data_IF_403297543870
#
_entry.id   IF_403297543870
#
_cell.length_a   1.000
_cell.length_b   1.000
_cell.length_c   1.000
_cell.angle_alpha   90.00
_cell.angle_beta   90.00
_cell.angle_gamma   90.00
#
_symmetry.space_group_name_H-M   'P 1'
#
loop_
_entity.id
_entity.type
_entity.pdbx_description
1 polymer ?
#
# COMPACT_ATOMS: atom_id res chain seq x y z
N UNK A 1 9.39 18.82 13.11
CA UNK A 1 8.05 19.49 13.52
C UNK A 1 7.91 19.85 14.98
N UNK A 2 8.42 19.00 15.94
CA UNK A 2 9.29 19.33 17.47
C UNK A 2 9.78 20.44 17.43
N UNK A 3 10.94 20.91 16.89
CA UNK A 3 11.54 21.71 17.36
C UNK A 3 10.57 23.22 16.68
N UNK A 4 9.76 23.51 15.72
CA UNK A 4 9.32 23.82 15.58
C UNK A 4 7.75 24.76 16.33
N UNK A 5 7.74 23.78 17.53
CA UNK A 5 6.72 24.34 18.56
C UNK A 5 7.71 25.12 19.61
N UNK A 6 8.94 24.86 19.48
CA UNK A 6 9.96 25.75 20.61
C UNK A 6 10.45 26.94 19.84
N UNK A 7 10.36 26.90 18.88
CA UNK A 7 10.41 28.80 18.09
C UNK A 7 8.94 29.41 18.11
N UNK A 8 8.17 28.80 18.61
CA UNK A 8 6.74 29.78 19.02
C UNK A 8 6.80 30.51 19.83
N UNK A 9 8.21 30.63 20.97
CA UNK A 9 8.41 31.56 21.79
C UNK A 9 9.12 32.59 22.18
N UNK A 10 9.50 32.43 20.21
CA UNK A 10 10.94 33.77 20.18
C UNK A 10 10.34 34.74 19.80
N UNK A 11 10.97 35.79 19.84
CA UNK A 11 10.32 37.21 18.96
C UNK A 11 10.41 36.93 17.21
N UNK A 12 9.30 37.13 17.06
CA UNK A 12 9.11 37.43 15.29
C UNK A 12 8.49 38.59 14.90
N UNK A 13 9.54 39.07 14.03
CA UNK A 13 9.87 39.92 12.86
C UNK A 13 9.22 40.08 11.80
N UNK A 14 8.34 40.97 11.26
CA UNK A 14 7.65 41.49 10.28
C UNK A 14 7.90 42.28 9.55
N UNK A 15 8.21 42.73 8.22
CA UNK A 15 8.37 43.58 7.64
C UNK A 15 6.85 43.31 6.02
N UNK A 16 6.12 44.89 6.55
CA UNK A 16 5.28 45.13 5.50
C UNK A 16 5.71 45.80 4.96
N UNK A 17 4.93 45.90 3.87
CA UNK A 17 4.97 47.63 2.60
C UNK A 17 3.77 47.55 1.94
N UNK A 18 2.66 48.19 1.62
CA UNK A 18 1.49 48.81 1.06
C UNK A 18 1.60 49.89 0.39
N UNK A 19 1.53 49.75 -0.73
CA UNK A 19 1.03 50.88 -1.75
C UNK A 19 -0.32 50.99 -2.02
N UNK A 20 -0.85 51.83 -2.40
CA UNK A 20 -2.53 52.03 -2.50
C UNK A 20 -2.83 53.51 -3.56
N UNK A 21 -3.32 52.95 -4.10
CA UNK A 21 -3.63 54.02 -5.32
C UNK A 21 -5.04 54.39 -5.31
N UNK A 22 -5.88 55.56 -5.03
CA UNK A 22 -7.16 55.67 -4.85
C UNK A 22 -7.34 57.41 -5.73
N UNK A 23 -8.18 56.40 -6.37
CA UNK A 23 -8.63 57.30 -7.61
C UNK A 23 -10.43 57.93 -6.93
N UNK A 24 -10.53 59.48 -6.41
CA UNK A 24 -11.70 59.84 -6.40
C UNK A 24 -12.32 61.09 -7.22
N UNK A 25 -13.16 60.48 -7.90
CA UNK A 25 -13.81 60.92 -8.89
C UNK A 25 -14.53 62.16 -7.94
N UNK A 26 -14.54 63.34 -8.31
CA UNK A 26 -15.25 64.33 -7.42
C UNK A 26 -16.26 64.67 -8.64
N UNK A 27 -17.53 64.77 -7.83
CA UNK A 27 -18.68 65.31 -9.05
C UNK A 27 -18.97 66.85 -8.91
N UNK A 28 -18.11 67.31 -7.93
CA UNK A 28 -18.65 68.85 -7.97
C UNK A 28 -17.33 69.40 -8.46
N UNK A 29 -16.77 69.83 -8.74
CA UNK A 29 -15.45 70.58 -9.30
C UNK A 29 -14.60 69.26 -10.15
N UNK A 30 -14.65 69.25 -11.49
CA UNK A 30 -14.26 68.43 -12.49
C UNK A 30 -13.00 67.99 -12.35
N UNK A 31 -12.09 68.07 -11.10
CA UNK A 31 -10.32 67.43 -11.45
C UNK A 31 -10.68 66.63 -10.57
N UNK A 32 -10.39 65.30 -10.61
CA UNK A 32 -10.12 64.02 -9.86
C UNK A 32 -9.28 63.97 -8.94
N UNK A 33 -8.75 63.74 -7.56
CA UNK A 33 -7.43 63.93 -6.66
C UNK A 33 -7.00 62.62 -7.03
N UNK A 34 -6.24 62.23 -7.34
CA UNK A 34 -5.28 60.74 -7.77
C UNK A 34 -4.57 60.62 -6.35
N UNK A 35 -4.46 60.21 -5.13
CA UNK A 35 -3.87 60.05 -4.36
C UNK A 35 -2.88 58.41 -4.19
N UNK A 36 -2.08 58.72 -3.86
CA UNK A 36 -0.69 57.69 -4.18
C UNK A 36 -0.81 57.45 -2.26
N UNK A 37 -0.72 56.30 -2.01
CA UNK A 37 -0.32 56.65 -0.52
C UNK A 37 0.31 54.94 -0.79
N UNK A 38 1.47 55.27 0.18
CA UNK A 38 2.63 54.24 0.60
C UNK A 38 2.51 53.94 1.91
N UNK A 39 3.19 52.52 2.82
CA UNK A 39 3.53 52.82 3.93
C UNK A 39 4.72 51.83 4.16
N UNK A 40 5.55 51.56 4.46
CA UNK A 40 6.75 50.78 4.81
C UNK A 40 6.46 50.47 6.95
N UNK A 41 6.38 49.47 7.04
CA UNK A 41 6.50 49.16 8.70
C UNK A 41 7.47 47.83 9.01
N UNK A 42 7.85 48.32 9.83
CA UNK A 42 8.54 46.60 10.30
C UNK A 42 7.96 46.73 11.99
N UNK A 43 7.33 45.51 12.32
CA UNK A 43 6.93 44.91 13.75
C UNK A 43 7.96 43.86 14.00
N UNK A 44 7.98 43.59 15.10
CA UNK A 44 8.15 43.05 15.96
C UNK A 44 7.42 42.68 17.51
N UNK A 45 7.14 41.37 17.43
CA UNK A 45 5.98 41.02 18.70
C UNK A 45 6.88 39.78 19.34
N UNK A 46 6.57 39.47 20.49
CA UNK A 46 7.07 38.58 21.54
C UNK A 46 5.99 38.35 22.83
N UNK A 47 5.34 37.38 22.50
CA UNK A 47 4.77 36.99 23.78
C UNK A 47 5.39 36.83 25.12
N UNK A 48 4.76 37.61 26.04
CA UNK A 48 5.33 37.19 27.11
C UNK A 48 4.62 36.09 27.95
N UNK A 49 3.35 36.18 27.68
CA UNK A 49 2.56 35.36 28.51
C UNK A 49 1.53 35.06 27.60
N UNK A 50 1.41 33.34 27.17
CA UNK A 50 0.44 32.64 26.72
C UNK A 50 -0.64 31.93 27.12
N UNK A 51 -0.41 32.18 28.65
CA UNK A 51 -1.40 31.24 29.43
C UNK A 51 -1.55 29.42 29.12
N UNK A 52 0.10 29.53 29.59
CA UNK A 52 0.42 27.32 29.40
C UNK A 52 0.38 27.00 27.75
N UNK A 53 -0.05 27.91 27.26
CA UNK A 53 -0.71 27.10 25.63
C UNK A 53 0.49 26.66 24.89
N UNK A 54 1.41 26.95 25.15
CA UNK A 54 3.17 27.19 24.74
C UNK A 54 3.88 25.60 25.21
N UNK A 55 3.40 25.37 26.83
CA UNK A 55 3.97 23.96 27.27
C UNK A 55 3.13 23.12 26.99
N UNK A 56 1.61 23.20 26.66
CA UNK A 56 1.05 22.25 26.36
C UNK A 56 1.42 22.07 24.61
N UNK A 57 1.55 22.66 23.72
CA UNK A 57 1.83 22.97 22.51
C UNK A 57 2.91 22.15 22.55
N UNK A 58 4.16 22.16 23.27
CA UNK A 58 5.02 21.30 23.05
C UNK A 58 5.02 19.46 24.07
N UNK A 59 4.46 19.75 24.75
CA UNK A 59 3.93 18.31 25.27
C UNK A 59 3.06 17.59 24.21
N UNK A 60 2.42 18.33 23.85
CA UNK A 60 1.69 17.49 22.26
C UNK A 60 2.27 17.25 20.99
N UNK A 61 3.41 18.22 21.28
CA UNK A 61 4.32 18.06 19.82
C UNK A 61 5.11 16.90 20.07
N UNK A 62 5.46 16.58 21.34
CA UNK A 62 5.93 15.51 21.93
C UNK A 62 5.41 14.15 21.43
N UNK A 63 4.24 14.17 22.23
CA UNK A 63 3.21 13.33 22.00
C UNK A 63 3.07 12.64 20.61
N UNK A 64 2.70 14.06 19.74
CA UNK A 64 2.86 13.25 18.35
C UNK A 64 4.01 13.02 17.56
N UNK A 65 4.94 13.27 18.43
CA UNK A 65 6.02 12.54 17.97
C UNK A 65 6.45 11.09 17.83
N UNK A 66 6.32 10.87 19.11
CA UNK A 66 6.06 9.65 20.03
C UNK A 66 5.26 8.44 19.30
N UNK A 67 3.98 8.98 18.99
CA UNK A 67 2.80 8.55 18.20
C UNK A 67 3.73 7.85 16.68
N UNK A 68 4.42 8.69 16.14
CA UNK A 68 4.95 8.52 14.97
C UNK A 68 6.24 7.50 14.80
N UNK A 69 6.85 7.51 15.98
CA UNK A 69 8.07 6.44 16.20
C UNK A 69 7.30 4.76 16.19
N UNK A 70 6.13 5.28 16.86
CA UNK A 70 5.10 3.48 17.45
C UNK A 70 4.52 3.40 16.19
N UNK A 71 3.92 4.22 15.36
CA UNK A 71 3.39 3.90 13.73
C UNK A 71 4.68 3.23 12.90
N UNK A 72 5.65 4.11 12.78
CA UNK A 72 6.62 3.28 12.78
C UNK A 72 7.15 1.74 12.10
N UNK A 73 7.24 1.87 13.87
CA UNK A 73 7.24 0.59 14.67
C UNK A 73 6.21 -0.79 13.98
N UNK A 74 4.97 -0.08 14.03
CA UNK A 74 4.10 -1.22 13.38
C UNK A 74 3.95 -1.24 12.08
N UNK A 75 3.97 -0.64 11.24
CA UNK A 75 4.58 -0.37 9.64
C UNK A 75 5.71 -1.62 9.67
N UNK A 76 6.65 -1.73 10.11
CA UNK A 76 7.65 -2.28 10.06
C UNK A 76 7.01 -4.05 10.26
N UNK A 77 6.32 -3.94 11.62
CA UNK A 77 6.18 -5.04 11.93
C UNK A 77 4.81 -6.04 11.27
N UNK A 78 4.00 -5.10 10.54
CA UNK A 78 2.99 -5.35 9.70
C UNK A 78 3.87 -5.95 8.34
N UNK A 79 4.75 -5.07 7.67
CA UNK A 79 5.34 -5.42 6.45
C UNK A 79 6.38 -7.02 6.96
N UNK A 80 7.06 -7.17 8.17
CA UNK A 80 7.81 -7.88 8.19
C UNK A 80 6.88 -9.74 8.35
N UNK A 81 5.36 -9.42 9.49
CA UNK A 81 4.30 -10.48 8.99
C UNK A 81 3.60 -10.83 7.28
N UNK A 82 3.69 -9.19 7.11
CA UNK A 82 3.18 -10.01 5.12
C UNK A 82 4.24 -10.24 4.69
N UNK A 83 5.75 -10.45 4.46
CA UNK A 83 6.48 -10.85 3.66
C UNK A 83 6.83 -12.76 4.58
N UNK A 84 6.44 -12.58 5.83
CA UNK A 84 6.60 -13.69 6.68
C UNK A 84 5.31 -14.87 5.65
N UNK A 85 4.01 -14.17 5.94
CA UNK A 85 2.83 -15.02 5.39
C UNK A 85 2.62 -15.25 3.77
N UNK A 86 3.39 -14.50 3.13
CA UNK A 86 3.34 -14.51 1.70
C UNK A 86 4.34 -15.77 1.40
N UNK A 87 5.60 -15.75 2.58
CA UNK A 87 6.66 -17.15 2.02
C UNK A 87 6.12 -18.50 2.90
N UNK A 88 4.83 -18.24 3.43
CA UNK A 88 4.68 -19.75 3.63
C UNK A 88 3.38 -19.73 3.13
N UNK A 89 2.52 -19.26 2.29
CA UNK A 89 1.59 -19.57 1.39
C UNK A 89 2.38 -19.92 0.32
N UNK A 90 3.80 -19.53 -0.31
CA UNK A 90 4.20 -19.62 -1.54
C UNK A 90 4.92 -21.33 -1.19
N UNK A 91 5.16 -21.92 0.12
CA UNK A 91 6.21 -22.88 0.49
C UNK A 91 4.86 -24.35 0.78
N UNK A 92 3.60 -23.50 0.69
CA UNK A 92 2.18 -24.58 1.03
C UNK A 92 1.91 -24.71 -0.25
N UNK A 93 1.81 -23.57 -1.15
CA UNK A 93 1.64 -24.07 -2.35
C UNK A 93 2.41 -24.90 -3.34
N UNK A 94 3.97 -24.91 -3.33
CA UNK A 94 4.87 -25.55 -3.48
C UNK A 94 4.57 -27.24 -3.21
N UNK A 95 4.30 -27.54 -2.08
CA UNK A 95 3.85 -28.69 -1.62
C UNK A 95 2.32 -29.14 -2.03
N UNK A 96 1.31 -28.34 -2.11
CA UNK A 96 0.42 -28.86 -2.81
C UNK A 96 0.76 -28.81 -4.49
N UNK A 97 1.35 -28.31 -5.68
CA UNK A 97 1.50 -28.51 -6.31
C UNK A 97 2.72 -29.96 -6.80
N UNK A 98 3.46 -30.77 -5.99
CA UNK A 98 3.85 -32.26 -5.19
C UNK A 98 3.29 -32.98 -5.65
N UNK A 99 1.89 -32.97 -4.69
CA UNK A 99 1.02 -33.85 -4.22
C UNK A 99 -0.46 -33.53 -5.12
N UNK A 100 -0.20 -32.49 -5.71
CA UNK A 100 -1.19 -32.83 -7.10
C UNK A 100 -0.24 -33.78 -8.53
N UNK A 101 0.86 -33.59 -8.84
CA UNK A 101 1.69 -34.19 -9.69
C UNK A 101 1.47 -35.75 -9.00
N UNK A 102 1.95 -35.83 -8.40
CA UNK A 102 1.47 -37.28 -7.86
C UNK A 102 0.16 -37.86 -7.92
N UNK A 103 -1.00 -37.05 -7.57
CA UNK A 103 -1.84 -37.56 -8.18
C UNK A 103 -2.54 -37.76 -9.11
N UNK A 104 -1.91 -36.55 -9.98
CA UNK A 104 -2.36 -36.90 -11.63
C UNK A 104 -1.84 -37.83 -12.27
N UNK A 105 -0.21 -38.51 -11.27
CA UNK A 105 0.15 -40.04 -12.09
C UNK A 105 -0.53 -40.88 -11.86
N UNK A 106 -1.08 -40.85 -10.39
CA UNK A 106 -1.57 -41.66 -10.26
C UNK A 106 -3.50 -41.96 -11.15
N UNK A 107 -3.44 -41.06 -11.49
CA UNK A 107 -4.93 -40.88 -12.11
C UNK A 107 -5.13 -41.50 -13.37
N UNK A 108 -3.69 -40.60 -14.24
CA UNK A 108 -3.19 -41.07 -15.01
C UNK A 108 -3.14 -43.04 -15.39
N UNK A 109 -2.63 -43.67 -14.94
CA UNK A 109 -2.30 -44.79 -14.84
C UNK A 109 -3.50 -45.45 -14.44
N UNK A 110 -4.16 -45.02 -13.34
CA UNK A 110 -5.36 -45.92 -13.35
C UNK A 110 -6.42 -45.80 -14.29
N UNK A 111 -6.70 -45.06 -15.27
CA UNK A 111 -6.93 -44.61 -16.72
C UNK A 111 -6.88 -45.50 -17.52
N UNK A 112 -5.30 -45.51 -17.65
CA UNK A 112 -4.58 -46.65 -18.77
C UNK A 112 -5.00 -48.02 -18.55
N UNK A 113 -4.80 -48.25 -17.23
CA UNK A 113 -5.04 -49.77 -17.01
C UNK A 113 -6.74 -50.33 -16.84
N UNK A 114 -7.24 -49.22 -16.62
CA UNK A 114 -9.00 -49.52 -16.70
C UNK A 114 -9.49 -49.40 -17.86
N UNK A 115 -8.88 -48.38 -18.91
CA UNK A 115 -9.18 -48.48 -20.23
C UNK A 115 -8.43 -49.98 -20.57
N UNK A 116 -7.28 -50.64 -20.44
CA UNK A 116 -6.85 -52.07 -20.87
C UNK A 116 -7.92 -52.81 -20.71
N UNK A 117 -7.91 -52.50 -19.23
CA UNK A 117 -9.32 -53.70 -19.10
C UNK A 117 -10.74 -53.63 -19.63
N UNK A 118 -11.14 -52.57 -19.67
CA UNK A 118 -12.39 -52.27 -20.49
C UNK A 118 -12.46 -52.98 -21.96
N UNK A 119 -11.18 -52.51 -22.85
CA UNK A 119 -10.83 -53.45 -23.99
C UNK A 119 -10.88 -54.62 -24.52
N UNK A 120 -10.16 -55.46 -23.48
CA UNK A 120 -10.35 -56.96 -23.05
C UNK A 120 -11.41 -57.53 -22.54
N UNK A 121 -12.68 -56.63 -22.15
CA UNK A 121 -14.02 -57.46 -21.77
C UNK A 121 -13.65 -57.66 -19.88
N UNK A 122 -12.82 -57.28 -19.25
CA UNK A 122 -12.31 -57.30 -17.84
C UNK A 122 -12.93 -55.99 -16.39
N UNK A 123 -13.55 -54.98 -17.64
CA UNK A 123 -14.03 -54.13 -16.67
C UNK A 123 -15.18 -53.17 -17.34
N UNK A 124 -15.86 -52.75 -16.78
CA UNK A 124 -17.42 -52.09 -16.80
C UNK A 124 -16.99 -50.90 -17.87
N UNK A 125 -18.01 -50.26 -18.70
CA UNK A 125 -17.95 -49.17 -19.38
C UNK A 125 -18.54 -47.76 -18.08
N UNK A 126 -18.64 -48.49 -17.17
CA UNK A 126 -18.91 -47.09 -15.98
C UNK A 126 -17.65 -47.03 -14.98
N UNK A 127 -16.80 -48.48 -15.07
CA UNK A 127 -15.39 -48.36 -14.45
C UNK A 127 -14.68 -47.44 -15.10
N UNK A 128 -15.00 -47.40 -16.64
CA UNK A 128 -13.85 -46.55 -17.73
C UNK A 128 -14.05 -45.23 -17.54
N UNK A 129 -15.21 -44.72 -17.38
CA UNK A 129 -16.11 -43.82 -17.55
C UNK A 129 -15.42 -42.63 -15.78
N UNK A 130 -15.56 -43.80 -14.87
CA UNK A 130 -15.27 -43.04 -13.15
C UNK A 130 -13.74 -42.95 -13.43
N UNK A 131 -13.16 -43.92 -14.08
CA UNK A 131 -11.55 -42.91 -14.29
C UNK A 131 -11.04 -42.22 -15.20
N UNK A 132 -11.76 -42.15 -16.24
CA UNK A 132 -12.10 -40.96 -17.32
C UNK A 132 -12.03 -39.91 -16.06
N UNK A 133 -13.12 -39.57 -15.60
CA UNK A 133 -13.93 -38.56 -14.81
C UNK A 133 -12.75 -38.19 -13.73
N UNK A 134 -11.97 -39.17 -13.03
CA UNK A 134 -10.82 -38.87 -11.86
C UNK A 134 -9.71 -38.46 -12.83
N UNK A 135 -9.27 -38.56 -14.18
CA UNK A 135 -8.12 -38.08 -14.57
C UNK A 135 -8.63 -36.78 -14.71
N UNK A 136 -9.63 -36.20 -15.76
CA UNK A 136 -9.90 -35.07 -15.54
C UNK A 136 -9.91 -33.85 -14.45
N UNK A 137 -10.35 -34.54 -13.39
CA UNK A 137 -10.30 -34.02 -12.30
C UNK A 137 -9.16 -33.83 -11.82
N UNK A 138 -8.36 -34.71 -11.87
CA UNK A 138 -6.68 -34.31 -11.53
C UNK A 138 -6.00 -33.44 -12.32
N UNK A 139 -6.36 -33.49 -13.56
CA UNK A 139 -5.81 -32.53 -14.40
C UNK A 139 -6.47 -31.22 -13.67
N UNK A 140 -7.25 -30.96 -13.30
CA UNK A 140 -8.05 -29.72 -13.03
C UNK A 140 -6.96 -29.38 -11.79
N UNK A 141 -6.99 -29.68 -10.95
CA UNK A 141 -6.84 -29.61 -10.16
C UNK A 141 -4.75 -29.40 -9.75
N UNK A 142 -4.32 -30.45 -10.48
CA UNK A 142 -2.80 -30.07 -11.21
C UNK A 142 -2.54 -28.34 -11.69
N UNK A 143 -3.28 -28.37 -12.72
CA UNK A 143 -3.31 -26.73 -13.31
C UNK A 143 -3.81 -25.88 -12.50
N UNK A 144 -4.80 -26.00 -11.60
CA UNK A 144 -5.38 -25.04 -10.63
C UNK A 144 -4.23 -24.81 -9.46
N UNK A 145 -3.64 -25.45 -9.34
CA UNK A 145 -2.15 -25.51 -8.30
C UNK A 145 -0.73 -25.14 -8.96
N UNK A 146 -0.64 -25.53 -9.92
CA UNK A 146 0.82 -24.74 -10.79
C UNK A 146 0.58 -23.19 -10.75
N UNK A 147 -1.02 -22.66 -11.29
CA UNK A 147 -1.56 -21.37 -11.26
C UNK A 147 -1.24 -20.66 -9.90
N UNK A 148 -1.89 -20.91 -9.15
CA UNK A 148 -1.98 -20.64 -7.68
C UNK A 148 -0.54 -20.79 -7.20
N UNK A 149 0.57 -21.35 -7.35
CA UNK A 149 2.13 -21.44 -7.29
C UNK A 149 2.79 -20.14 -8.04
N UNK A 150 2.16 -20.02 -8.86
CA UNK A 150 2.67 -18.31 -9.88
C UNK A 150 2.06 -17.64 -8.94
N UNK A 151 0.94 -17.14 -8.86
CA UNK A 151 0.41 -16.30 -7.83
C UNK A 151 0.60 -16.07 -6.25
N UNK A 152 1.00 -17.03 -5.77
CA UNK A 152 2.08 -17.07 -4.25
C UNK A 152 3.40 -16.50 -4.37
N UNK A 153 4.31 -17.14 -5.66
CA UNK A 153 5.72 -16.63 -6.29
C UNK A 153 5.62 -15.31 -6.40
N UNK A 154 4.69 -14.40 -7.18
CA UNK A 154 4.25 -12.83 -7.28
C UNK A 154 4.45 -12.18 -6.06
N UNK A 155 2.73 -12.75 -5.48
CA UNK A 155 3.03 -12.33 -4.03
C UNK A 155 4.18 -12.28 -3.03
N UNK A 156 5.01 -13.44 -2.61
CA UNK A 156 6.49 -12.53 -2.33
C UNK A 156 7.08 -11.52 -2.70
N UNK A 157 7.47 -11.77 -4.28
CA UNK A 157 8.17 -10.56 -4.74
C UNK A 157 7.35 -9.35 -4.55
N UNK A 158 5.59 -9.16 -4.31
CA UNK A 158 5.11 -8.02 -3.92
C UNK A 158 5.87 -7.40 -2.39
N UNK A 159 5.56 -8.65 -1.49
CA UNK A 159 6.38 -8.18 0.08
C UNK A 159 6.95 -7.74 0.41
N UNK A 160 8.06 -8.32 -0.60
CA UNK A 160 9.14 -7.61 -0.59
C UNK A 160 9.94 -6.43 -1.24
N UNK A 161 9.13 -6.07 -1.84
CA UNK A 161 9.00 -5.21 -2.31
C UNK A 161 9.84 -5.18 -4.32
N UNK A 162 9.91 -5.79 -4.43
CA UNK A 162 10.84 -6.58 -6.11
C UNK A 162 9.45 -6.80 -7.23
N UNK A 163 8.76 -5.72 -7.22
CA UNK A 163 7.83 -5.87 -8.59
C UNK A 163 9.29 -5.22 -9.95
N UNK A 164 9.63 -5.92 -9.83
CA UNK A 164 10.30 -5.42 -11.26
C UNK A 164 9.66 -5.70 -12.79
N UNK A 165 9.53 -5.24 -13.10
CA UNK A 165 8.80 -5.27 -14.73
C UNK A 165 8.63 -7.12 -15.49
N UNK A 166 9.87 -6.93 -15.11
CA UNK A 166 10.19 -8.73 -15.50
C UNK A 166 9.37 -9.87 -15.39
N UNK A 167 8.13 -9.59 -14.29
CA UNK A 167 7.20 -10.32 -14.09
C UNK A 167 5.94 -10.08 -15.11
N UNK A 168 5.99 -9.04 -15.87
CA UNK A 168 5.10 -8.77 -16.68
C UNK A 168 5.31 -8.96 -18.35
N UNK A 169 6.67 -10.28 -18.59
CA UNK A 169 6.63 -10.15 -19.62
C UNK A 169 6.88 -11.86 -20.40
N UNK A 170 5.93 -12.72 -19.36
CA UNK A 170 6.04 -13.94 -19.48
C UNK A 170 4.23 -14.11 -19.18
#
# INVERSE_FOLDING_TARGET
RRNSAFLKNLPSISASGSLSWNNRPSETYGAGMDEMSGSIGIRASMPIFAGFANLYGVKSAQANYERAIENERQINDNASLDVFTAYQNYKTAQKVLTQTETLLASATESERVTSGMYRVGRATMLDWQTAQSELVTAEKQHNAARYDLFTKRAAVALSVGEISAELAKE
#
